data_IF_219380097775
#
_entry.id   IF_219380097775
#
_cell.length_a   1.000
_cell.length_b   1.000
_cell.length_c   1.000
_cell.angle_alpha   90.00
_cell.angle_beta   90.00
_cell.angle_gamma   90.00
#
_symmetry.space_group_name_H-M   'P 1'
#
loop_
_entity.id
_entity.type
_entity.pdbx_description
1 polymer ?
#
# COMPACT_ATOMS: atom_id res chain seq x y z
N UNK A 1 -24.81 -3.51 -7.72
CA UNK A 1 -23.31 -1.94 -8.02
C UNK A 1 -24.16 -1.35 -6.01
N UNK A 2 -24.86 -2.36 -5.49
CA UNK A 2 -24.95 -1.71 -4.31
C UNK A 2 -24.07 -1.79 -3.26
N UNK A 3 -23.06 -2.91 -3.77
CA UNK A 3 -21.98 -3.15 -2.60
C UNK A 3 -21.00 -2.20 -2.52
N UNK A 4 -20.62 -1.64 -3.89
CA UNK A 4 -19.63 -0.40 -3.45
C UNK A 4 -20.19 0.65 -2.86
N UNK A 5 -21.36 0.69 -2.52
CA UNK A 5 -21.76 2.13 -1.67
C UNK A 5 -21.85 1.45 -0.13
N UNK A 6 -21.70 0.43 -0.15
CA UNK A 6 -21.32 -0.51 1.38
C UNK A 6 -20.02 -0.49 1.65
N UNK A 7 -19.22 -0.99 0.47
CA UNK A 7 -17.84 -0.46 0.77
C UNK A 7 -17.42 0.75 0.80
N UNK A 8 -17.64 1.38 0.07
CA UNK A 8 -17.55 2.62 0.46
C UNK A 8 -17.36 3.47 1.80
N UNK A 9 -18.94 3.06 2.40
CA UNK A 9 -19.44 3.59 3.51
C UNK A 9 -18.31 3.02 4.73
N UNK A 10 -18.14 1.65 3.98
CA UNK A 10 -17.17 1.02 5.76
C UNK A 10 -15.60 1.74 4.94
N UNK A 11 -15.02 2.21 4.29
CA UNK A 11 -13.79 2.51 3.99
C UNK A 11 -13.97 4.04 4.99
N UNK A 12 -15.19 4.90 4.30
CA UNK A 12 -14.90 5.96 5.29
C UNK A 12 -14.90 6.05 6.29
N UNK A 13 -15.95 5.36 7.24
CA UNK A 13 -15.80 4.91 8.30
C UNK A 13 -14.31 4.46 9.09
N UNK A 14 -13.62 3.80 8.53
CA UNK A 14 -12.45 3.08 9.05
C UNK A 14 -11.56 4.61 9.02
N UNK A 15 -11.56 4.68 7.67
CA UNK A 15 -10.48 5.72 7.43
C UNK A 15 -10.95 7.46 7.89
N UNK A 16 -11.48 7.10 8.44
CA UNK A 16 -11.97 8.39 9.54
C UNK A 16 -11.26 8.51 11.30
N UNK A 17 -10.60 7.53 11.25
CA UNK A 17 -8.82 7.50 11.81
C UNK A 17 -7.91 8.54 11.39
N UNK A 18 -8.03 8.82 10.45
CA UNK A 18 -7.19 10.42 9.98
C UNK A 18 -7.41 12.16 10.47
N UNK A 19 -8.49 11.06 11.41
CA UNK A 19 -9.48 12.95 11.53
C UNK A 19 -8.31 12.97 13.09
N UNK A 20 -8.04 11.83 13.67
CA UNK A 20 -7.68 11.90 15.33
C UNK A 20 -5.93 12.61 14.40
N UNK A 21 -5.09 12.12 13.88
CA UNK A 21 -3.86 12.61 13.22
C UNK A 21 -3.69 12.32 11.69
N UNK A 22 -3.65 13.34 11.21
CA UNK A 22 -3.42 13.40 9.68
C UNK A 22 -2.97 12.16 8.94
N UNK A 23 -1.52 11.91 9.57
CA UNK A 23 -1.29 10.79 8.77
C UNK A 23 -1.86 9.50 9.23
N UNK A 24 -2.82 9.27 10.27
CA UNK A 24 -3.41 7.99 10.20
C UNK A 24 -4.51 7.93 8.95
N UNK A 25 -4.61 8.59 7.71
CA UNK A 25 -5.32 8.56 6.92
C UNK A 25 -4.25 7.73 5.83
N UNK A 26 -3.08 7.54 5.79
CA UNK A 26 -1.93 6.90 4.96
C UNK A 26 -1.12 5.80 5.91
N UNK A 27 -1.70 5.54 6.93
CA UNK A 27 -1.27 4.50 8.10
C UNK A 27 -2.25 3.50 8.52
N UNK A 28 -2.62 4.36 9.84
CA UNK A 28 -3.54 3.02 10.69
C UNK A 28 -5.41 2.77 9.87
N UNK A 29 -5.17 4.09 9.53
CA UNK A 29 -6.58 4.39 8.33
C UNK A 29 -6.35 3.14 7.38
N UNK A 30 -5.19 3.29 6.48
CA UNK A 30 -5.03 2.54 5.29
C UNK A 30 -5.24 1.35 5.49
N UNK A 31 -4.73 0.72 6.58
CA UNK A 31 -4.23 -0.79 6.88
C UNK A 31 -5.43 -1.61 7.43
N UNK A 32 -6.36 -0.78 8.37
CA UNK A 32 -7.35 -1.19 8.65
C UNK A 32 -8.24 -1.35 7.64
N UNK A 33 -8.50 0.02 6.81
CA UNK A 33 -9.50 -0.03 5.70
C UNK A 33 -9.71 -1.25 5.07
N UNK A 34 -8.32 -1.55 4.18
CA UNK A 34 -7.92 -2.43 3.42
C UNK A 34 -8.41 -3.78 4.36
N UNK A 35 -8.08 -4.34 5.33
CA UNK A 35 -8.71 -5.10 6.26
C UNK A 35 -9.94 -5.14 6.23
N UNK A 36 -10.57 -4.32 6.97
CA UNK A 36 -12.29 -4.64 7.07
C UNK A 36 -12.80 -4.81 5.49
N UNK A 37 -12.27 -3.94 4.41
CA UNK A 37 -12.87 -4.37 3.00
C UNK A 37 -12.52 -5.41 2.75
N UNK A 38 -11.40 -6.53 2.97
CA UNK A 38 -10.91 -7.37 2.43
C UNK A 38 -11.77 -8.41 3.39
N UNK A 39 -12.75 -8.45 4.62
CA UNK A 39 -13.32 -8.83 5.23
C UNK A 39 -14.70 -8.87 4.57
N UNK A 40 -15.39 -7.65 4.59
CA UNK A 40 -16.67 -7.09 3.88
C UNK A 40 -16.63 -7.70 2.66
N UNK A 41 -15.67 -7.67 1.50
CA UNK A 41 -15.72 -8.55 0.16
C UNK A 41 -15.99 -10.03 0.27
N UNK A 42 -15.67 -10.77 1.45
CA UNK A 42 -15.46 -12.27 1.42
C UNK A 42 -17.11 -12.49 2.22
N UNK A 43 -17.79 -11.74 2.54
CA UNK A 43 -18.75 -12.00 3.72
C UNK A 43 -19.88 -11.71 2.36
N UNK A 44 -19.93 -10.29 1.66
CA UNK A 44 -21.10 -9.55 0.58
C UNK A 44 -20.98 -11.29 -0.50
N UNK A 45 -19.96 -11.54 -0.91
CA UNK A 45 -19.82 -12.75 -2.03
C UNK A 45 -19.74 -13.38 -1.83
N UNK A 46 -20.09 -14.26 -0.02
CA UNK A 46 -20.07 -15.45 0.31
C UNK A 46 -20.60 -16.60 -0.73
N UNK A 47 -21.40 -16.64 -1.25
CA UNK A 47 -22.36 -17.27 -2.29
C UNK A 47 -21.52 -17.50 -3.81
N UNK A 48 -20.64 -17.17 -4.22
CA UNK A 48 -20.04 -17.15 -5.10
C UNK A 48 -18.61 -17.10 -5.13
N UNK A 49 -18.00 -16.83 -3.96
CA UNK A 49 -16.59 -16.56 -3.90
C UNK A 49 -15.93 -17.71 -4.22
N UNK A 50 -14.56 -17.98 -5.17
CA UNK A 50 -13.88 -18.76 -5.53
C UNK A 50 -12.46 -18.67 -4.65
N UNK A 51 -11.51 -19.94 -5.28
CA UNK A 51 -10.69 -20.04 -3.91
C UNK A 51 -9.45 -19.19 -4.35
N UNK A 52 -9.51 -18.72 -5.43
CA UNK A 52 -8.35 -17.52 -5.71
C UNK A 52 -8.71 -15.72 -5.60
N UNK A 53 -10.07 -15.66 -5.17
CA UNK A 53 -10.45 -14.68 -4.77
C UNK A 53 -10.43 -14.67 -3.15
N UNK A 54 -10.91 -15.95 -3.10
CA UNK A 54 -10.90 -15.81 -1.03
C UNK A 54 -9.07 -15.94 -0.67
N UNK A 55 -8.24 -16.54 -1.65
CA UNK A 55 -6.84 -16.48 -1.11
C UNK A 55 -6.52 -14.41 -1.08
N UNK A 56 -7.23 -13.20 -2.40
CA UNK A 56 -6.72 -12.04 -2.38
C UNK A 56 -7.11 -11.56 -1.07
N UNK A 57 -8.69 -12.07 -0.88
CA UNK A 57 -9.04 -11.88 0.67
C UNK A 57 -8.23 -11.84 1.42
N UNK A 58 -7.67 -13.05 1.70
CA UNK A 58 -6.77 -13.65 2.91
C UNK A 58 -5.75 -12.44 2.79
N UNK A 59 -4.80 -12.04 1.85
CA UNK A 59 -3.59 -11.71 1.61
C UNK A 59 -3.75 -10.43 1.78
N UNK A 60 -5.24 -9.27 1.50
CA UNK A 60 -5.33 -8.03 2.00
C UNK A 60 -5.47 -7.99 3.59
N UNK A 61 -6.34 -8.94 4.24
CA UNK A 61 -6.46 -8.79 5.25
C UNK A 61 -5.33 -9.16 6.08
N UNK A 62 -4.04 -10.09 6.09
CA UNK A 62 -3.22 -10.06 6.30
C UNK A 62 -2.11 -9.02 6.33
N UNK A 63 -1.86 -8.65 5.22
CA UNK A 63 -1.25 -7.23 4.48
C UNK A 63 -1.70 -5.79 5.69
N UNK A 64 -3.35 -5.86 5.59
CA UNK A 64 -3.74 -4.50 6.48
C UNK A 64 -3.83 -4.85 7.82
N UNK A 65 -4.10 -6.26 8.58
CA UNK A 65 -4.06 -6.19 9.91
C UNK A 65 -2.24 -5.98 10.64
N UNK A 66 -1.16 -6.67 9.93
CA UNK A 66 0.08 -6.73 9.93
C UNK A 66 0.29 -5.32 9.77
N UNK A 67 0.68 -4.60 9.17
CA UNK A 67 0.68 -2.86 8.59
C UNK A 67 0.06 -2.10 9.67
N UNK A 68 -1.09 -2.27 9.74
CA UNK A 68 -2.08 -1.41 11.26
C UNK A 68 -1.29 -2.05 12.33
N UNK A 69 -1.26 -2.96 12.58
CA UNK A 69 -0.53 -3.33 13.88
C UNK A 69 0.58 -3.31 14.36
N UNK A 70 1.33 -3.39 13.10
CA UNK A 70 2.91 -2.59 13.09
C UNK A 70 3.08 -1.44 13.79
N UNK A 71 2.17 -0.78 13.13
CA UNK A 71 1.90 0.83 13.18
C UNK A 71 2.02 1.06 14.38
N UNK A 72 0.75 0.91 15.10
CA UNK A 72 0.39 0.75 16.38
C UNK A 72 1.14 0.24 17.41
N UNK A 73 1.42 -0.99 17.26
CA UNK A 73 2.79 -1.16 18.57
C UNK A 73 3.96 -0.24 18.14
N UNK A 74 4.55 0.41 16.90
CA UNK A 74 5.95 1.06 16.78
C UNK A 74 5.13 2.24 18.00
N UNK A 75 3.91 2.62 17.76
CA UNK A 75 3.61 3.89 18.31
C UNK A 75 3.48 3.90 19.75
N UNK A 76 3.12 3.01 20.22
CA UNK A 76 3.02 2.72 22.04
C UNK A 76 4.39 2.60 22.14
N UNK A 77 5.64 2.01 21.77
CA UNK A 77 6.38 1.74 22.25
C UNK A 77 7.87 2.53 21.55
N UNK A 78 7.41 3.44 20.73
CA UNK A 78 8.82 4.42 20.43
C UNK A 78 8.31 5.82 20.85
N UNK A 79 9.35 6.42 21.51
CA UNK A 79 9.10 7.20 22.11
C UNK A 79 9.63 8.74 21.01
N UNK A 80 10.83 7.83 20.02
CA UNK A 80 10.47 8.79 19.03
C UNK A 80 9.60 8.76 18.03
N UNK A 81 8.97 8.08 17.42
CA UNK A 81 7.51 7.69 17.07
C UNK A 81 6.52 8.89 17.60
N UNK A 82 6.28 8.63 19.00
CA UNK A 82 5.41 9.53 19.61
C UNK A 82 5.89 11.18 19.33
N UNK A 83 7.00 11.59 19.28
CA UNK A 83 7.69 12.92 19.01
C UNK A 83 7.35 13.26 17.67
N UNK A 84 7.26 12.07 16.63
CA UNK A 84 6.71 12.48 15.44
C UNK A 84 5.50 12.76 15.32
N UNK A 85 4.59 12.05 15.73
CA UNK A 85 3.11 12.28 16.01
C UNK A 85 3.04 13.81 16.50
N UNK A 86 4.03 14.57 17.46
CA UNK A 86 3.61 15.36 18.35
C UNK A 86 3.97 16.69 17.46
N UNK A 87 4.96 16.52 16.75
CA UNK A 87 5.30 17.37 15.70
C UNK A 87 4.20 18.94 15.09
N UNK A 88 4.33 20.40 14.74
CA UNK A 88 3.80 20.62 14.56
C UNK A 88 2.70 20.34 13.13
N UNK A 89 3.89 19.96 12.52
CA UNK A 89 3.16 19.15 11.12
C UNK A 89 2.50 18.37 11.28
N UNK A 90 1.92 17.44 12.18
CA UNK A 90 1.07 16.65 12.39
C UNK A 90 -0.01 17.07 13.31
N UNK A 91 0.22 18.07 14.06
CA UNK A 91 -0.91 18.18 15.17
C UNK A 91 -1.52 19.62 15.12
N UNK A 92 -1.28 20.69 14.10
CA UNK A 92 -1.66 21.21 13.56
C UNK A 92 -2.42 20.99 13.11
N UNK A 93 -3.90 21.52 12.93
CA UNK A 93 -5.32 20.84 12.24
C UNK A 93 -5.00 21.76 10.96
N UNK A 94 -4.97 20.85 10.00
CA UNK A 94 -4.81 21.53 8.55
C UNK A 94 -6.34 21.81 8.30
N UNK A 95 -6.53 22.91 7.43
CA UNK A 95 -7.68 23.50 6.89
C UNK A 95 -8.81 22.68 6.56
N UNK A 96 -9.87 22.69 6.96
CA UNK A 96 -11.09 21.61 6.97
C UNK A 96 -10.90 20.66 5.47
N UNK A 97 -11.23 21.83 4.41
CA UNK A 97 -10.83 21.86 2.94
C UNK A 97 -10.03 20.52 2.50
N UNK A 98 -8.80 20.23 3.04
CA UNK A 98 -7.68 19.81 3.01
C UNK A 98 -8.25 17.98 3.91
N UNK A 99 -8.45 18.53 5.09
CA UNK A 99 -8.89 17.35 5.93
C UNK A 99 -10.01 16.90 4.80
N UNK A 100 -10.68 16.96 4.65
CA UNK A 100 -12.15 16.61 3.53
C UNK A 100 -11.25 15.68 2.51
N UNK A 101 -10.92 16.28 1.33
CA UNK A 101 -10.01 16.44 0.30
C UNK A 101 -9.71 15.09 0.71
N UNK A 102 -8.64 14.68 1.50
CA UNK A 102 -7.61 13.95 1.73
C UNK A 102 -9.03 12.43 1.52
N UNK A 103 -9.26 12.77 2.89
CA UNK A 103 -10.53 11.73 3.43
C UNK A 103 -11.29 11.39 2.39
N UNK A 104 -11.71 11.71 1.53
CA UNK A 104 -12.69 11.25 0.13
C UNK A 104 -11.72 10.24 -0.91
N UNK A 105 -10.64 10.99 -0.75
CA UNK A 105 -9.79 10.75 -1.55
C UNK A 105 -9.30 9.28 -1.09
N UNK A 106 -8.80 9.25 0.21
CA UNK A 106 -8.14 8.00 0.58
C UNK A 106 -9.19 6.80 0.17
N UNK A 107 -10.74 6.84 0.94
CA UNK A 107 -11.59 6.19 0.95
C UNK A 107 -12.01 5.48 -0.25
N UNK A 108 -11.84 6.59 -1.51
CA UNK A 108 -12.32 6.16 -2.68
C UNK A 108 -10.72 6.11 -3.25
N UNK A 109 -9.95 5.74 -2.80
CA UNK A 109 -8.70 5.08 -3.16
C UNK A 109 -8.50 4.02 -2.81
N UNK A 110 -8.90 3.64 -1.75
CA UNK A 110 -8.84 2.27 -0.78
C UNK A 110 -9.76 1.03 -1.68
N UNK A 111 -11.24 1.80 -1.80
CA UNK A 111 -12.27 1.02 -2.74
C UNK A 111 -11.76 0.51 -4.09
N UNK A 112 -10.91 1.51 -4.83
CA UNK A 112 -10.60 1.55 -6.12
C UNK A 112 -9.87 0.20 -6.11
N UNK A 113 -8.75 0.38 -5.13
CA UNK A 113 -7.67 -1.18 -4.71
C UNK A 113 -8.24 -2.40 -4.78
N UNK A 114 -9.30 -2.42 -4.11
CA UNK A 114 -9.98 -3.68 -3.98
C UNK A 114 -10.65 -4.51 -4.96
N UNK A 115 -11.18 -2.79 -6.05
CA UNK A 115 -12.64 -2.96 -7.30
C UNK A 115 -11.88 -4.70 -7.80
N UNK A 116 -10.71 -4.49 -8.44
CA UNK A 116 -10.55 -5.96 -9.37
C UNK A 116 -11.51 -6.96 -8.52
N UNK A 117 -11.40 -7.63 -7.37
CA UNK A 117 -11.56 -8.73 -7.09
C UNK A 117 -13.20 -9.25 -6.88
N UNK A 118 -13.67 -7.38 -6.82
CA UNK A 118 -14.98 -7.54 -5.98
C UNK A 118 -16.17 -7.09 -7.20
N UNK A 119 -15.57 -6.53 -9.02
CA UNK A 119 -15.96 -6.81 -9.45
C UNK A 119 -15.50 -8.36 -10.52
N UNK A 120 -14.62 -8.79 -9.98
CA UNK A 120 -14.40 -10.13 -10.46
C UNK A 120 -15.63 -11.19 -10.20
N UNK A 121 -16.00 -11.28 -8.64
CA UNK A 121 -16.94 -11.77 -7.86
C UNK A 121 -18.90 -11.23 -8.07
N UNK A 122 -18.83 -10.33 -8.49
CA UNK A 122 -19.85 -8.90 -8.47
C UNK A 122 -20.60 -9.99 -10.15
N UNK A 123 -19.38 -9.57 -11.24
CA UNK A 123 -19.53 -10.18 -12.75
C UNK A 123 -19.90 -11.77 -12.60
N UNK A 124 -19.38 -13.03 -12.04
CA UNK A 124 -19.61 -13.65 -11.63
C UNK A 124 -20.72 -14.22 -10.91
N UNK A 125 -21.28 -13.41 -9.95
CA UNK A 125 -22.54 -13.48 -9.83
C UNK A 125 -23.69 -12.89 -10.85
N UNK A 126 -23.48 -12.48 -11.29
CA UNK A 126 -24.10 -11.92 -12.31
C UNK A 126 -24.60 -12.51 -13.70
N UNK A 127 -23.53 -13.75 -14.14
CA UNK A 127 -23.71 -14.55 -14.68
C UNK A 127 -22.44 -13.92 -16.48
N UNK A 128 -22.06 -13.23 -15.55
CA UNK A 128 -21.13 -12.33 -16.88
C UNK A 128 -19.45 -13.09 -17.19
N UNK A 129 -19.43 -12.90 -18.35
CA UNK A 129 -18.15 -13.74 -18.19
C UNK A 129 -17.08 -13.42 -17.48
N UNK A 130 -16.26 -13.95 -16.75
CA UNK A 130 -15.00 -13.92 -15.60
C UNK A 130 -13.85 -15.12 -16.34
N UNK A 131 -12.75 -14.52 -16.05
CA UNK A 131 -11.59 -15.56 -16.35
C UNK A 131 -10.97 -15.88 -14.39
N UNK A 132 -11.12 -17.09 -14.32
CA UNK A 132 -10.59 -18.10 -13.02
C UNK A 132 -8.47 -17.69 -13.05
N UNK A 133 -8.61 -18.01 -14.44
CA UNK A 133 -6.73 -17.85 -14.64
C UNK A 133 -6.38 -16.29 -14.75
N UNK A 134 -7.26 -15.43 -14.68
CA UNK A 134 -6.31 -13.91 -14.12
C UNK A 134 -6.92 -13.50 -12.94
N UNK A 135 -7.87 -14.35 -12.49
CA UNK A 135 -8.05 -14.32 -10.84
C UNK A 135 -6.50 -14.85 -10.02
N UNK A 136 -6.60 -16.26 -10.62
CA UNK A 136 -4.88 -16.77 -10.06
C UNK A 136 -3.82 -16.15 -10.14
N UNK A 137 -3.10 -15.89 -11.07
CA UNK A 137 -2.33 -15.07 -11.50
C UNK A 137 -2.59 -13.59 -10.85
N UNK A 138 -3.02 -13.55 -10.65
CA UNK A 138 -3.14 -11.60 -10.06
C UNK A 138 -3.19 -12.35 -8.28
N UNK A 139 -3.65 -13.09 -7.47
CA UNK A 139 -3.77 -13.59 -6.36
C UNK A 139 -2.35 -13.89 -6.05
N UNK A 140 -1.64 -14.41 -7.01
CA UNK A 140 0.12 -15.09 -6.09
C UNK A 140 0.67 -13.48 -6.73
N UNK A 141 0.38 -13.47 -7.70
CA UNK A 141 1.50 -12.22 -7.71
C UNK A 141 1.09 -11.23 -6.31
N UNK A 142 -0.02 -10.47 -6.18
CA UNK A 142 -0.45 -10.18 -4.62
C UNK A 142 1.01 -10.47 -3.69
N UNK A 143 0.28 -11.83 -3.71
CA UNK A 143 0.76 -13.04 -1.82
C UNK A 143 2.17 -12.71 -2.50
N UNK A 144 2.78 -12.95 -3.60
CA UNK A 144 4.57 -12.55 -3.91
C UNK A 144 4.87 -11.27 -3.16
N UNK A 145 3.80 -10.41 -3.51
CA UNK A 145 4.45 -8.73 -3.13
C UNK A 145 4.23 -8.77 -1.56
N UNK A 146 3.02 -9.40 -0.77
CA UNK A 146 2.81 -9.01 0.30
C UNK A 146 4.08 -9.80 1.58
N UNK A 147 4.37 -11.34 1.10
CA UNK A 147 5.85 -11.95 1.30
C UNK A 147 7.31 -11.64 1.43
N UNK A 148 7.67 -10.44 -0.01
CA UNK A 148 8.56 -9.65 -0.47
C UNK A 148 8.63 -8.50 0.80
N UNK A 149 7.18 -7.71 1.19
CA UNK A 149 7.14 -6.74 1.98
C UNK A 149 8.06 -7.54 3.28
N UNK A 150 7.21 -8.55 3.76
CA UNK A 150 7.37 -9.04 5.04
C UNK A 150 8.80 -9.61 5.42
N UNK A 151 9.58 -9.90 4.03
CA UNK A 151 10.94 -10.18 4.23
C UNK A 151 11.81 -8.81 4.23
N UNK A 152 11.79 -8.23 3.71
CA UNK A 152 11.97 -6.68 3.58
C UNK A 152 12.41 -6.04 4.99
N UNK A 153 11.47 -5.89 5.71
CA UNK A 153 10.85 -5.59 7.06
C UNK A 153 11.72 -6.09 8.00
N UNK A 154 11.53 -7.43 7.99
CA UNK A 154 12.01 -8.36 8.91
C UNK A 154 13.71 -8.29 8.63
N UNK A 155 14.37 -8.07 7.23
CA UNK A 155 15.79 -7.99 6.98
C UNK A 155 16.07 -6.13 7.39
N UNK A 156 15.30 -6.00 7.97
CA UNK A 156 15.77 -4.17 7.77
C UNK A 156 15.61 -4.03 9.61
N UNK A 157 14.72 -4.79 9.89
CA UNK A 157 14.49 -5.10 11.48
C UNK A 157 15.64 -5.64 12.34
N UNK A 158 16.39 -6.43 11.49
CA UNK A 158 17.40 -7.36 12.05
C UNK A 158 18.91 -7.04 11.71
N UNK A 159 18.96 -5.74 10.68
CA UNK A 159 19.98 -4.82 10.38
C UNK A 159 20.26 -3.81 11.18
N UNK A 160 18.87 -3.31 11.37
CA UNK A 160 19.05 -2.38 12.77
C UNK A 160 19.25 -2.04 14.14
N UNK A 161 19.03 -3.94 14.39
CA UNK A 161 19.24 -4.15 15.81
C UNK A 161 20.97 -4.26 15.47
N UNK A 162 21.97 -4.31 14.89
CA UNK A 162 23.19 -4.88 14.66
C UNK A 162 23.41 -3.39 14.65
N UNK A 163 22.87 -2.50 13.71
CA UNK A 163 23.83 -1.32 14.33
C UNK A 163 22.38 -0.21 13.64
N UNK A 164 22.28 0.16 14.36
CA UNK A 164 20.93 1.43 14.16
C UNK A 164 21.58 2.44 12.75
N UNK A 165 22.79 3.09 13.31
CA UNK A 165 23.33 3.98 12.56
C UNK A 165 23.61 3.96 10.81
N UNK A 166 23.88 2.87 10.51
CA UNK A 166 23.89 2.22 9.93
C UNK A 166 22.98 2.14 8.44
N UNK A 167 22.48 2.75 7.40
CA UNK A 167 21.94 2.21 6.68
C UNK A 167 21.97 0.49 5.83
N UNK A 168 20.80 0.44 5.47
CA UNK A 168 21.01 -0.96 4.81
C UNK A 168 21.12 -1.86 3.54
N UNK A 169 21.57 -2.48 3.25
CA UNK A 169 22.61 -2.72 1.84
C UNK A 169 22.44 -4.03 1.48
N UNK A 170 22.01 -4.90 2.28
CA UNK A 170 22.19 -6.67 2.28
C UNK A 170 20.82 -7.37 1.55
N UNK A 171 20.70 -8.66 1.33
CA UNK A 171 19.52 -9.49 1.55
C UNK A 171 18.89 -8.70 0.37
N UNK A 172 17.56 -8.16 0.65
CA UNK A 172 16.35 -7.84 -1.04
C UNK A 172 17.20 -5.90 -1.04
N UNK A 173 17.39 -5.33 0.15
CA UNK A 173 17.70 -4.23 0.13
C UNK A 173 19.40 -3.81 -1.22
N UNK A 174 20.13 -5.10 -1.83
CA UNK A 174 21.15 -5.14 -2.64
C UNK A 174 20.35 -5.07 -4.17
N UNK A 175 18.79 -5.51 -4.09
CA UNK A 175 18.89 -5.60 -5.44
C UNK A 175 17.86 -4.02 -5.62
N UNK A 176 17.13 -3.80 -4.97
CA UNK A 176 16.17 -2.17 -4.48
C UNK A 176 16.34 -1.65 -3.07
N UNK A 177 16.86 -0.34 -3.35
CA UNK A 177 16.83 0.39 -1.55
C UNK A 177 15.45 0.77 -0.93
N UNK A 178 14.28 0.05 -1.76
CA UNK A 178 12.71 0.04 -0.86
C UNK A 178 12.22 -1.06 -1.10
N UNK A 179 12.36 -2.33 -0.77
CA UNK A 179 12.03 -3.46 -1.47
C UNK A 179 10.68 -3.83 -0.79
N UNK A 180 10.43 -2.86 0.49
CA UNK A 180 9.25 -3.02 1.07
C UNK A 180 8.37 -2.24 -0.03
N UNK A 181 8.57 -1.31 -0.25
CA UNK A 181 7.58 -0.57 -1.24
C UNK A 181 6.90 -0.84 -2.83
N UNK A 182 8.83 -1.86 -2.90
CA UNK A 182 8.50 -2.68 -3.84
C UNK A 182 7.46 -3.95 -3.66
N UNK A 183 7.39 -4.65 -2.52
CA UNK A 183 6.37 -5.46 -2.38
C UNK A 183 5.17 -5.17 -2.21
N UNK A 184 4.72 -3.96 -1.93
CA UNK A 184 3.33 -2.96 -2.27
C UNK A 184 3.04 -2.98 -3.33
N UNK A 185 3.93 -2.65 -4.05
CA UNK A 185 3.30 -1.98 -5.54
C UNK A 185 3.19 -3.48 -6.30
N UNK A 186 3.67 -4.21 -5.82
CA UNK A 186 3.91 -5.70 -6.69
C UNK A 186 2.45 -6.95 -5.81
N UNK A 187 1.92 -6.48 -4.70
CA UNK A 187 0.58 -6.53 -4.09
C UNK A 187 -0.44 -6.24 -4.82
N UNK A 188 -0.36 -4.77 -5.58
CA UNK A 188 -1.43 -3.92 -5.72
C UNK A 188 -1.23 -4.39 -7.38
N UNK A 189 -0.39 -4.21 -7.77
CA UNK A 189 -0.30 -4.86 -9.58
C UNK A 189 -0.75 -6.52 -9.19
N UNK A 190 -0.48 -7.25 -8.86
CA UNK A 190 -1.19 -8.03 -8.63
C UNK A 190 -2.75 -7.93 -8.83
N UNK A 191 -3.28 -7.52 -7.75
CA UNK A 191 -4.89 -7.11 -7.36
C UNK A 191 -5.42 -6.12 -9.18
N UNK A 192 -4.49 -5.36 -9.47
CA UNK A 192 -4.99 -5.44 -10.91
C UNK A 192 -4.62 -5.70 -12.17
N UNK A 193 -3.54 -7.18 -12.41
CA UNK A 193 -3.94 -7.68 -13.04
C UNK A 193 -4.88 -8.71 -12.88
N UNK A 194 -5.62 -8.80 -11.98
CA UNK A 194 -7.29 -9.45 -12.13
C UNK A 194 -8.38 -8.85 -13.17
N UNK A 195 -7.87 -7.32 -13.10
CA UNK A 195 -8.61 -6.51 -14.09
C UNK A 195 -8.88 -7.46 -15.64
N UNK A 196 -8.02 -7.97 -16.18
CA UNK A 196 -7.86 -8.44 -17.40
C UNK A 196 -8.39 -9.73 -17.61
N UNK A 197 -8.85 -10.64 -16.33
CA UNK A 197 -10.12 -11.34 -16.22
C UNK A 197 -11.73 -10.98 -15.46
N UNK A 198 -12.00 -10.16 -14.81
CA UNK A 198 -12.58 -9.25 -14.86
C UNK A 198 -13.63 -8.00 -14.85
N UNK A 199 -13.06 -7.50 -15.18
CA UNK A 199 -13.57 -6.19 -15.58
C UNK A 199 -14.24 -6.20 -17.06
N UNK A 200 -15.75 -6.46 -16.76
CA UNK A 200 -16.82 -6.03 -18.43
C UNK A 200 -17.00 -4.73 -19.08
N UNK A 201 -17.01 -3.40 -18.37
CA UNK A 201 -17.45 -2.47 -18.24
C UNK A 201 -16.70 -1.26 -18.30
N UNK A 202 -16.15 0.04 -18.89
CA UNK A 202 -15.43 1.48 -18.98
C UNK A 202 -15.41 1.66 -17.62
N UNK A 203 -16.44 1.58 -16.54
CA UNK A 203 -16.73 1.91 -15.97
C UNK A 203 -15.67 1.32 -14.44
N UNK A 204 -15.84 0.11 -14.76
CA UNK A 204 -14.62 -0.84 -13.84
C UNK A 204 -13.32 -0.93 -14.38
N UNK A 205 -13.36 -0.38 -15.07
CA UNK A 205 -11.89 -0.49 -15.54
C UNK A 205 -11.07 0.73 -15.04
N UNK A 206 -12.04 1.86 -15.38
CA UNK A 206 -11.57 3.15 -14.50
C UNK A 206 -11.18 3.15 -13.16
N UNK A 207 -12.43 2.61 -12.38
CA UNK A 207 -12.24 2.46 -10.96
C UNK A 207 -10.67 1.80 -10.43
N UNK A 208 -10.72 0.85 -11.04
CA UNK A 208 -9.43 -0.19 -10.98
C UNK A 208 -7.89 0.51 -11.50
N UNK A 209 -8.47 1.60 -12.49
CA UNK A 209 -6.98 1.95 -12.81
C UNK A 209 -6.52 2.66 -11.75
N UNK A 210 -7.34 4.06 -11.49
CA UNK A 210 -7.72 5.09 -10.52
C UNK A 210 -6.80 4.36 -9.55
N UNK A 211 -7.71 3.45 -8.98
CA UNK A 211 -7.21 2.77 -7.99
C UNK A 211 -5.75 2.33 -7.89
N UNK A 212 -5.39 1.78 -8.95
CA UNK A 212 -3.78 1.00 -9.30
C UNK A 212 -2.93 2.34 -9.81
N UNK A 213 -3.01 3.13 -10.01
CA UNK A 213 -2.44 4.39 -9.97
C UNK A 213 -2.45 5.34 -8.89
N UNK A 214 -2.81 5.70 -8.13
CA UNK A 214 -3.42 6.38 -7.17
C UNK A 214 -1.97 5.67 -6.05
N UNK A 215 -1.91 3.86 -5.76
CA UNK A 215 -1.31 3.80 -4.94
C UNK A 215 0.08 3.87 -5.49
N UNK A 216 0.53 3.59 -6.27
CA UNK A 216 1.71 3.56 -7.08
C UNK A 216 2.71 5.03 -7.23
N UNK A 217 1.60 5.95 -7.13
CA UNK A 217 2.03 7.18 -6.87
C UNK A 217 1.78 7.82 -5.63
N UNK A 218 1.23 7.04 -4.60
CA UNK A 218 1.68 6.79 -2.76
C UNK A 218 2.95 6.21 -2.79
N UNK A 219 3.22 5.21 -2.94
CA UNK A 219 4.60 4.20 -2.89
C UNK A 219 5.35 5.35 -3.60
N UNK A 220 5.68 6.22 -4.53
CA UNK A 220 6.76 6.81 -4.85
C UNK A 220 6.76 7.69 -4.37
N UNK A 221 6.23 8.50 -3.74
CA UNK A 221 5.89 9.69 -3.09
C UNK A 221 6.70 9.30 -1.26
N UNK A 222 6.29 7.79 -1.18
CA UNK A 222 7.22 7.74 -0.13
C UNK A 222 8.81 7.51 -0.28
N UNK A 223 8.32 6.94 -1.33
CA UNK A 223 10.11 6.17 -1.37
C UNK A 223 10.90 7.64 -1.80
N UNK A 224 10.56 8.76 -2.37
CA UNK A 224 11.23 10.21 -2.16
C UNK A 224 11.30 10.66 -1.24
N UNK A 225 10.61 10.72 -0.21
CA UNK A 225 10.24 11.25 1.55
C UNK A 225 11.45 9.99 1.68
N UNK A 226 11.39 8.96 1.81
CA UNK A 226 12.32 8.49 2.38
C UNK A 226 14.30 8.75 2.30
N UNK A 227 14.08 8.93 0.82
CA UNK A 227 15.18 8.82 -0.41
C UNK A 227 15.84 10.21 0.36
N UNK A 228 14.81 11.63 0.53
CA UNK A 228 15.61 12.54 0.78
C UNK A 228 15.99 12.82 2.41
N UNK A 229 15.68 11.76 3.31
CA UNK A 229 15.68 11.71 4.68
C UNK A 229 16.90 10.49 4.87
N UNK A 230 17.09 9.63 4.32
CA UNK A 230 18.49 9.16 4.09
C UNK A 230 19.58 9.75 3.29
N UNK A 231 19.46 10.67 2.34
CA UNK A 231 20.37 11.84 2.06
C UNK A 231 20.98 12.62 3.11
N UNK A 232 19.80 13.65 3.78
CA UNK A 232 20.43 13.74 5.25
C UNK A 232 21.38 13.43 6.04
N UNK A 233 20.78 11.61 6.75
CA UNK A 233 21.57 11.08 7.53
C UNK A 233 22.89 10.52 7.05
N UNK A 234 22.83 10.37 5.34
CA UNK A 234 24.16 9.07 5.15
C UNK A 234 24.81 9.79 4.07
N UNK A 235 24.38 11.03 3.60
CA UNK A 235 24.52 11.74 2.13
C UNK A 235 26.36 11.85 2.20
N UNK A 236 26.72 11.73 3.43
CA UNK A 236 28.40 12.13 2.94
C UNK A 236 29.11 11.01 3.62
N UNK A 237 28.71 10.27 3.79
CA UNK A 237 29.03 8.16 3.66
C UNK A 237 29.56 8.21 2.09
N UNK A 238 30.71 7.58 1.91
CA UNK A 238 31.19 7.30 0.70
C UNK A 238 30.76 5.87 -0.04
N UNK A 239 30.83 5.06 1.11
CA UNK A 239 29.62 4.08 1.11
C UNK A 239 28.29 3.73 0.38
N UNK A 240 27.39 4.33 1.34
CA UNK A 240 26.07 5.40 1.13
C UNK A 240 26.24 5.81 -0.74
N UNK A 241 26.96 6.58 -1.00
CA UNK A 241 26.95 7.17 -2.22
C UNK A 241 27.23 5.76 -3.16
N UNK A 242 28.05 5.16 -2.95
CA UNK A 242 28.38 4.41 -3.99
C UNK A 242 26.91 3.19 -4.37
N UNK A 243 26.50 3.06 -2.81
CA UNK A 243 25.43 2.16 -2.74
C UNK A 243 23.81 2.74 -3.94
N UNK A 244 23.70 3.97 -3.22
CA UNK A 244 22.56 4.83 -4.40
C UNK A 244 23.21 4.72 -5.19
N UNK A 245 24.11 4.94 -6.43
CA UNK A 245 24.27 4.99 -7.79
C UNK A 245 24.13 3.48 -8.30
N UNK A 246 24.60 2.41 -7.78
CA UNK A 246 24.23 1.25 -7.85
C UNK A 246 22.85 0.19 -7.82
N UNK A 247 22.25 0.87 -7.09
CA UNK A 247 21.09 -0.23 -6.91
C UNK A 247 19.75 0.57 -6.94
N UNK A 248 18.69 0.14 -7.60
CA UNK A 248 17.82 0.88 -8.25
C UNK A 248 16.77 1.22 -6.81
N UNK A 249 16.12 2.81 -6.89
CA UNK A 249 15.20 3.10 -5.70
C UNK A 249 13.83 2.12 -5.80
N UNK A 250 13.18 1.75 -6.30
CA UNK A 250 12.14 1.04 -6.05
C UNK A 250 11.82 -0.54 -7.45
N UNK A 251 11.88 -0.32 -8.41
CA UNK A 251 11.70 -1.34 -9.31
C UNK A 251 12.84 -2.04 -9.26
N UNK A 252 13.13 -3.24 -9.51
CA UNK A 252 14.46 -4.13 -9.90
C UNK A 252 14.46 -4.01 -10.91
N UNK A 253 16.05 -3.85 -11.48
CA UNK A 253 16.04 -3.83 -13.02
C UNK A 253 16.37 -2.62 -13.69
N UNK A 254 15.51 -1.84 -13.28
CA UNK A 254 15.07 -0.43 -14.01
C UNK A 254 15.71 0.51 -13.59
N UNK A 255 16.47 1.24 -13.89
CA UNK A 255 17.28 2.35 -13.80
C UNK A 255 16.83 3.26 -12.99
N UNK A 256 15.73 3.77 -12.30
CA UNK A 256 15.45 4.62 -11.53
C UNK A 256 16.21 4.53 -9.65
N UNK A 257 17.53 4.75 -10.64
CA UNK A 257 18.41 5.55 -9.14
C UNK A 257 18.27 6.73 -7.79
N UNK A 258 16.87 7.53 -8.32
CA UNK A 258 16.75 8.67 -7.91
C UNK A 258 15.49 9.50 -7.84
N UNK A 259 14.15 9.49 -7.14
CA UNK A 259 13.60 10.23 -8.10
C UNK A 259 13.09 11.87 -6.81
N UNK A 260 14.24 12.44 -6.12
CA UNK A 260 14.59 13.16 -5.45
C UNK A 260 14.35 14.63 -6.30
N UNK A 261 14.46 14.79 -7.42
CA UNK A 261 14.37 15.88 -8.03
C UNK A 261 12.36 16.32 -8.40
N UNK A 262 11.67 15.04 -8.59
CA UNK A 262 10.71 15.33 -8.69
C UNK A 262 9.78 15.87 -7.85
N UNK A 263 9.19 17.18 -7.96
CA UNK A 263 8.90 18.10 -6.67
C UNK A 263 7.02 17.62 -6.48
N UNK A 264 6.70 16.93 -7.37
CA UNK A 264 5.33 16.67 -7.66
C UNK A 264 4.91 15.55 -6.83
N UNK A 265 6.15 14.56 -6.55
CA UNK A 265 5.97 13.03 -5.53
C UNK A 265 5.73 13.67 -4.56
N UNK A 266 4.30 14.69 -3.71
CA UNK A 266 4.05 14.64 -2.66
C UNK A 266 2.82 14.53 -2.09
N UNK A 267 2.75 13.13 -1.48
CA UNK A 267 1.72 12.81 -0.82
C UNK A 267 1.86 12.03 0.87
#
# INVERSE_FOLDING_TARGET
MSFLYLLLALSFAVSALGWIYFIYFFSLGYGFTISVLSIATAIIFRDVITWPALLSCVVWLVFGLRLGMYLLLRERRSETYKHILYQPENTVKKPAFVMWSVWIMCALLYVGQISPVTFYLHNLREGLPVSEGWMWAGAIVAALGVIIEMVADAQKSAAKKVNARRFVDTGLYRIVRCPNYFGEVLMWTGSFIICFGSCCTVGQWVIATLGYIGIVYVMFSGARRLELRQMETYGNDPEFQAYTKKTPLIIPFVPIYSVAKYKWLQA
#
